data_IF_169547379024
#
_entry.id   IF_169547379024
#
_cell.length_a   1.000
_cell.length_b   1.000
_cell.length_c   1.000
_cell.angle_alpha   90.00
_cell.angle_beta   90.00
_cell.angle_gamma   90.00
#
_symmetry.space_group_name_H-M   'P 1'
#
loop_
_entity.id
_entity.type
_entity.pdbx_description
1 polymer ?
#
# COMPACT_ATOMS: atom_id res chain seq x y z
N UNK A 1 3.43 34.99 29.60
CA UNK A 1 4.18 33.30 29.68
C UNK A 1 2.43 32.95 29.69
N UNK A 2 1.31 33.12 30.49
CA UNK A 2 -0.09 32.10 30.57
C UNK A 2 -0.49 32.55 29.08
N UNK A 3 -0.59 33.28 28.30
CA UNK A 3 -1.38 33.64 27.06
C UNK A 3 -0.88 32.84 25.86
N UNK A 4 1.08 33.19 25.69
CA UNK A 4 1.55 32.25 25.16
C UNK A 4 1.31 30.47 25.30
N UNK A 5 1.22 30.06 26.23
CA UNK A 5 0.84 28.32 26.93
C UNK A 5 -0.81 28.38 25.87
N UNK A 6 -1.54 29.00 25.75
CA UNK A 6 -3.28 28.79 25.75
C UNK A 6 -3.00 29.18 24.26
N UNK A 7 -2.11 29.79 23.16
CA UNK A 7 -2.35 29.76 21.92
C UNK A 7 -1.69 28.30 21.51
N UNK A 8 0.08 28.14 22.03
CA UNK A 8 0.22 26.88 21.76
C UNK A 8 -0.38 25.36 21.83
N UNK A 9 -1.41 25.45 23.21
CA UNK A 9 -2.26 24.41 23.36
C UNK A 9 -3.69 24.43 22.13
N UNK A 10 -3.89 25.15 21.79
CA UNK A 10 -5.18 25.29 20.69
C UNK A 10 -4.63 24.42 19.07
N UNK A 11 -3.52 25.59 18.95
CA UNK A 11 -2.58 25.39 17.68
C UNK A 11 -2.77 24.03 17.66
N UNK A 12 -1.63 23.07 19.40
CA UNK A 12 -1.67 21.45 18.83
C UNK A 12 -2.91 20.68 18.77
N UNK A 13 -4.17 21.33 19.43
CA UNK A 13 -5.82 20.86 19.85
C UNK A 13 -6.26 20.46 18.09
N UNK A 14 -6.10 21.94 17.18
CA UNK A 14 -6.51 21.79 15.93
C UNK A 14 -5.42 20.99 15.32
N UNK A 15 -4.22 20.62 15.36
CA UNK A 15 -3.53 19.45 14.25
C UNK A 15 -4.04 18.21 14.53
N UNK A 16 -4.76 17.99 15.86
CA UNK A 16 -4.76 16.32 15.99
C UNK A 16 -6.30 16.28 15.31
N UNK A 17 -6.91 17.54 15.23
CA UNK A 17 -8.11 17.36 14.16
C UNK A 17 -7.57 16.72 12.51
N UNK A 18 -6.60 17.62 12.45
CA UNK A 18 -6.25 16.73 10.95
C UNK A 18 -5.14 15.79 10.48
N UNK A 19 -5.12 14.88 11.79
CA UNK A 19 -4.39 13.99 12.11
C UNK A 19 -5.27 12.64 12.04
N UNK A 20 -6.72 12.89 12.04
CA UNK A 20 -7.79 11.63 11.66
C UNK A 20 -7.80 11.51 10.46
N UNK A 21 -7.38 10.12 10.51
CA UNK A 21 -6.99 9.42 9.15
C UNK A 21 -8.46 9.23 8.35
N UNK A 22 -8.87 9.79 7.36
CA UNK A 22 -10.04 9.86 6.72
C UNK A 22 -10.56 9.18 7.30
N UNK A 23 -10.76 7.73 6.87
CA UNK A 23 -11.80 6.49 7.58
C UNK A 23 -12.15 7.09 8.52
N UNK A 24 -11.40 7.39 9.94
CA UNK A 24 -12.22 7.87 11.08
C UNK A 24 -12.99 8.93 11.06
N UNK A 25 -13.33 9.47 9.97
CA UNK A 25 -14.33 10.59 9.68
C UNK A 25 -15.37 9.91 8.98
N UNK A 26 -15.53 9.03 8.75
CA UNK A 26 -17.04 8.20 8.20
C UNK A 26 -17.14 7.12 8.39
N UNK A 27 -16.24 6.46 9.07
CA UNK A 27 -16.65 4.97 9.65
C UNK A 27 -16.81 5.47 11.19
N UNK A 28 -17.70 4.92 11.74
CA UNK A 28 -18.49 4.59 13.30
C UNK A 28 -17.34 3.48 13.46
N UNK A 29 -17.51 3.14 15.35
CA UNK A 29 -16.24 2.25 15.20
C UNK A 29 -17.07 0.69 14.73
N UNK A 30 -18.16 0.87 14.91
CA UNK A 30 -18.94 -0.84 14.65
C UNK A 30 -18.07 -1.04 13.01
N UNK A 31 -18.51 0.00 12.24
CA UNK A 31 -18.19 -0.11 10.53
C UNK A 31 -16.60 -0.47 10.76
N UNK A 32 -15.65 0.15 11.53
CA UNK A 32 -14.22 0.13 11.42
C UNK A 32 -13.56 -1.23 11.93
N UNK A 33 -14.51 -2.03 12.91
CA UNK A 33 -14.08 -3.52 13.06
C UNK A 33 -14.55 -3.60 12.21
N UNK A 34 -15.58 -4.19 11.52
CA UNK A 34 -16.48 -5.34 10.47
C UNK A 34 -15.36 -5.34 9.56
N UNK A 35 -14.86 -3.37 9.00
CA UNK A 35 -14.21 -3.52 7.93
C UNK A 35 -12.41 -4.14 8.08
N UNK A 36 -12.16 -4.10 9.50
CA UNK A 36 -10.87 -5.01 9.82
C UNK A 36 -11.13 -6.03 10.24
N UNK A 37 -11.89 -7.09 10.44
CA UNK A 37 -12.43 -8.30 10.25
C UNK A 37 -12.43 -8.69 8.73
N UNK A 38 -13.02 -7.83 7.58
CA UNK A 38 -13.14 -8.72 6.55
C UNK A 38 -11.73 -8.24 5.56
N UNK A 39 -11.05 -7.38 6.26
CA UNK A 39 -8.95 -7.57 5.90
C UNK A 39 -8.92 -8.69 6.18
N UNK A 40 -8.90 -8.78 7.72
CA UNK A 40 -8.40 -10.09 8.27
C UNK A 40 -8.64 -11.49 7.37
N UNK A 41 -10.07 -11.43 6.85
CA UNK A 41 -10.11 -12.75 6.00
C UNK A 41 -9.75 -12.72 4.58
N UNK A 42 -9.33 -11.47 3.80
CA UNK A 42 -8.63 -11.26 2.76
C UNK A 42 -7.71 -11.83 3.11
N UNK A 43 -6.94 -11.37 3.83
CA UNK A 43 -5.13 -11.70 4.39
C UNK A 43 -4.78 -13.12 4.17
N UNK A 44 -6.19 -14.01 4.45
CA UNK A 44 -5.95 -15.35 4.45
C UNK A 44 -6.29 -16.00 3.15
N UNK A 45 -6.96 -15.46 2.45
CA UNK A 45 -7.22 -15.67 1.15
C UNK A 45 -5.63 -15.96 0.09
N UNK A 46 -5.98 -16.86 -1.31
CA UNK A 46 -4.49 -16.91 -1.75
C UNK A 46 -4.42 -16.10 -3.64
N UNK A 47 -5.44 -15.32 -3.19
CA UNK A 47 -5.71 -13.97 -4.17
C UNK A 47 -5.06 -13.02 -4.17
N UNK A 48 -3.54 -12.63 -4.79
CA UNK A 48 -2.99 -12.12 -4.71
C UNK A 48 -3.34 -10.00 -4.94
N UNK A 49 -4.51 -9.62 -5.72
CA UNK A 49 -5.23 -8.78 -5.39
C UNK A 49 -5.85 -8.46 -4.20
N UNK A 50 -6.47 -9.24 -3.39
CA UNK A 50 -7.08 -9.24 -2.53
C UNK A 50 -6.35 -8.70 -0.74
N UNK A 51 -5.22 -9.79 -1.22
CA UNK A 51 -3.95 -9.37 0.04
C UNK A 51 -3.66 -8.48 0.21
N UNK A 52 -3.53 -7.47 -1.58
CA UNK A 52 -2.92 -6.19 -1.48
C UNK A 52 -4.01 -5.50 -1.09
N UNK A 53 -5.41 -5.39 -1.40
CA UNK A 53 -5.85 -4.37 -1.12
C UNK A 53 -6.35 -4.62 0.96
N UNK A 54 -5.93 -5.51 1.23
CA UNK A 54 -5.83 -5.61 2.65
C UNK A 54 -5.25 -5.75 3.39
N UNK A 55 -4.00 -5.97 3.20
CA UNK A 55 -2.86 -5.30 3.89
C UNK A 55 -2.84 -3.67 4.16
N UNK A 56 -3.16 -2.70 2.72
CA UNK A 56 -3.29 -1.82 2.40
C UNK A 56 -4.55 -0.93 2.97
N UNK A 57 -5.08 -1.99 2.95
CA UNK A 57 -6.44 -1.76 3.96
C UNK A 57 -6.28 -1.36 5.83
N UNK A 58 -5.66 -2.23 6.04
CA UNK A 58 -5.33 -2.46 7.54
C UNK A 58 -4.55 -1.79 8.05
N UNK A 59 -3.32 -1.17 6.90
CA UNK A 59 -2.27 -0.12 7.28
C UNK A 59 -3.25 1.26 7.69
N UNK A 60 -3.98 1.81 6.42
CA UNK A 60 -4.82 2.54 6.55
C UNK A 60 -5.62 2.87 7.66
N UNK A 61 -5.77 1.71 8.11
CA UNK A 61 -6.99 1.70 9.41
C UNK A 61 -6.02 2.41 10.61
N UNK A 62 -4.62 1.49 10.82
CA UNK A 62 -3.61 1.48 11.60
C UNK A 62 -3.63 0.06 12.24
N UNK A 63 -3.87 -0.84 11.70
CA UNK A 63 -4.15 -2.06 12.47
C UNK A 63 -2.54 -3.02 11.39
N UNK A 64 -1.69 -3.51 12.05
CA UNK A 64 -0.46 -4.53 11.41
C UNK A 64 -1.37 -5.59 10.97
N UNK A 65 -0.87 -6.50 9.86
CA UNK A 65 -0.62 -7.80 9.97
C UNK A 65 0.23 -8.24 10.82
N UNK A 66 -0.15 -9.51 11.26
CA UNK A 66 0.77 -10.16 12.58
C UNK A 66 1.82 -10.87 12.01
N UNK A 67 3.36 -11.05 12.64
CA UNK A 67 4.59 -11.24 11.93
C UNK A 67 3.95 -12.77 11.42
N UNK A 68 3.67 -13.33 11.96
CA UNK A 68 3.45 -14.99 11.13
C UNK A 68 2.99 -14.80 10.27
N UNK A 69 2.07 -14.27 9.83
CA UNK A 69 1.25 -13.77 8.53
C UNK A 69 2.25 -13.30 7.74
N UNK A 70 2.55 -12.24 7.82
CA UNK A 70 3.59 -11.37 7.24
C UNK A 70 4.36 -11.89 6.95
N UNK A 71 5.25 -12.82 7.29
CA UNK A 71 6.42 -13.79 7.00
C UNK A 71 5.91 -14.69 5.64
N UNK A 72 4.62 -15.49 5.97
CA UNK A 72 4.33 -16.26 5.25
C UNK A 72 3.54 -15.43 3.70
N UNK A 73 2.93 -14.58 4.11
CA UNK A 73 2.63 -13.94 2.70
C UNK A 73 3.94 -13.13 1.62
N UNK A 74 4.54 -12.59 2.66
CA UNK A 74 6.35 -12.33 1.86
C UNK A 74 6.99 -13.57 0.94
N UNK A 75 6.88 -14.73 1.92
CA UNK A 75 6.91 -15.61 1.12
C UNK A 75 6.64 -16.20 -0.30
N UNK A 76 5.17 -15.67 0.00
CA UNK A 76 4.29 -16.59 -1.18
C UNK A 76 4.42 -15.51 -2.32
N UNK A 77 4.85 -13.76 -2.07
CA UNK A 77 4.81 -12.79 -3.18
C UNK A 77 6.12 -12.79 -3.75
N UNK A 78 7.16 -13.73 -3.04
CA UNK A 78 8.95 -13.58 -3.58
C UNK A 78 9.13 -14.88 -4.31
N UNK A 79 8.12 -15.78 -4.59
CA UNK A 79 7.81 -17.18 -5.50
C UNK A 79 6.59 -16.92 -6.66
N UNK A 80 6.15 -15.71 -6.28
CA UNK A 80 5.04 -15.39 -7.36
C UNK A 80 5.72 -15.37 -9.08
N UNK A 81 5.34 -15.56 -10.01
CA UNK A 81 5.66 -15.46 -10.82
C UNK A 81 5.24 -13.84 -11.41
N UNK A 82 6.24 -12.53 -11.59
CA UNK A 82 5.46 -11.56 -12.39
C UNK A 82 5.27 -11.26 -14.02
N UNK A 83 4.73 -11.75 -14.29
CA UNK A 83 4.61 -11.83 -16.43
C UNK A 83 4.04 -10.72 -16.30
N UNK A 84 3.95 -9.19 -15.76
CA UNK A 84 2.41 -8.23 -16.18
C UNK A 84 2.53 -7.11 -15.22
N UNK A 85 2.07 -5.79 -15.21
CA UNK A 85 2.25 -4.71 -14.81
C UNK A 85 1.33 -4.89 -13.65
N UNK A 86 0.00 -5.83 -14.21
CA UNK A 86 -1.03 -5.65 -12.79
C UNK A 86 -0.22 -6.65 -11.41
N UNK A 87 0.20 -7.96 -11.64
CA UNK A 87 0.83 -8.49 -10.81
C UNK A 87 2.08 -7.93 -10.07
N UNK A 88 2.72 -7.12 -11.16
CA UNK A 88 3.77 -6.47 -10.32
C UNK A 88 3.08 -5.19 -9.36
N UNK A 89 2.01 -4.79 -9.90
CA UNK A 89 1.39 -3.63 -8.99
C UNK A 89 1.27 -4.20 -7.51
N UNK A 90 0.66 -5.53 -7.83
CA UNK A 90 -0.20 -6.31 -6.54
C UNK A 90 1.25 -7.05 -5.36
N UNK A 91 2.27 -7.56 -6.11
CA UNK A 91 3.38 -7.72 -5.72
C UNK A 91 4.07 -6.79 -4.67
N UNK A 92 4.51 -5.43 -5.37
CA UNK A 92 5.29 -4.82 -4.73
C UNK A 92 4.67 -3.80 -3.73
N UNK A 93 3.27 -3.87 -4.13
CA UNK A 93 2.16 -3.38 -3.25
C UNK A 93 2.36 -3.52 -2.27
N UNK A 94 2.29 -5.46 -1.99
CA UNK A 94 1.94 -6.18 -0.77
C UNK A 94 3.40 -5.58 0.37
N UNK A 95 4.26 -5.55 -0.48
CA UNK A 95 5.75 -6.09 0.16
C UNK A 95 6.04 -4.30 0.40
N UNK A 96 5.50 -3.23 -0.21
CA UNK A 96 6.02 -2.31 0.48
C UNK A 96 4.74 -1.63 1.70
N UNK A 97 4.08 -2.48 1.76
CA UNK A 97 3.23 -1.98 3.26
C UNK A 97 3.25 -3.20 4.33
N UNK A 98 4.34 -4.37 4.08
CA UNK A 98 4.72 -5.44 5.69
C UNK A 98 5.74 -4.52 5.70
N UNK A 99 6.71 -4.55 6.77
CA UNK A 99 7.55 -3.60 7.10
C UNK A 99 9.02 -5.13 7.21
N UNK A 100 8.26 -6.49 7.29
CA UNK A 100 9.56 -7.01 7.85
C UNK A 100 9.60 -8.12 5.73
N UNK A 101 9.05 -7.54 4.95
CA UNK A 101 9.19 -8.01 3.52
C UNK A 101 10.46 -7.48 3.11
N UNK A 102 11.91 -8.21 3.05
CA UNK A 102 12.74 -7.95 2.01
C UNK A 102 12.22 -7.72 0.76
N UNK A 103 12.85 -6.65 0.43
CA UNK A 103 12.55 -6.05 -1.31
C UNK A 103 13.33 -7.11 -2.26
N UNK A 104 12.17 -7.56 -3.39
CA UNK A 104 13.28 -8.98 -3.74
C UNK A 104 13.04 -7.88 -5.11
N UNK A 105 14.60 -8.64 -5.61
CA UNK A 105 14.65 -8.08 -6.77
C UNK A 105 13.80 -8.95 -7.90
N UNK A 106 12.81 -8.06 -8.19
CA UNK A 106 12.26 -8.35 -9.63
C UNK A 106 12.33 -8.04 -10.94
N UNK A 107 13.09 -9.46 -11.40
CA UNK A 107 13.80 -9.06 -12.58
C UNK A 107 13.37 -8.82 -13.68
N UNK A 108 12.29 -9.27 -13.68
CA UNK A 108 10.81 -8.11 -14.99
C UNK A 108 10.18 -6.76 -14.58
N UNK A 109 10.86 -6.42 -13.64
CA UNK A 109 9.73 -4.63 -13.31
C UNK A 109 10.31 -4.17 -13.87
N UNK A 110 11.75 -3.74 -14.60
CA UNK A 110 12.50 -3.22 -15.20
C UNK A 110 11.58 -3.12 -17.02
N UNK A 111 11.90 -3.90 -17.37
CA UNK A 111 11.60 -4.14 -18.62
C UNK A 111 9.81 -3.79 -18.72
N UNK A 112 8.84 -4.71 -17.80
CA UNK A 112 7.46 -4.47 -17.64
C UNK A 112 7.19 -2.61 -17.59
N UNK A 113 8.15 -1.77 -16.56
CA UNK A 113 8.03 -0.26 -16.64
C UNK A 113 8.14 0.55 -17.63
N UNK A 114 9.33 -0.20 -18.31
CA UNK A 114 9.93 0.87 -19.22
C UNK A 114 8.99 1.06 -20.64
N UNK A 115 8.38 -0.62 -20.73
CA UNK A 115 7.47 -0.98 -22.03
C UNK A 115 6.00 0.06 -22.01
N UNK A 116 5.73 0.72 -20.91
CA UNK A 116 4.51 1.09 -20.25
C UNK A 116 4.08 2.17 -21.31
N UNK A 117 5.55 3.54 -21.02
CA UNK A 117 5.28 4.38 -21.94
C UNK A 117 5.24 4.12 -23.42
N UNK A 118 5.83 3.01 -23.94
CA UNK A 118 5.77 2.92 -25.55
C UNK A 118 5.36 1.83 -25.91
N UNK A 119 3.93 1.28 -25.74
CA UNK A 119 2.91 0.51 -26.11
C UNK A 119 2.43 1.31 -26.87
N UNK A 120 2.13 0.56 -27.96
CA UNK A 120 1.22 1.51 -29.50
C UNK A 120 0.11 1.97 -29.02
N UNK A 121 -0.87 1.11 -28.29
CA UNK A 121 -2.09 1.89 -27.64
C UNK A 121 -1.50 1.80 -26.19
N UNK A 122 -1.58 3.64 -25.67
CA UNK A 122 -1.23 3.53 -24.22
C UNK A 122 -2.37 3.81 -23.73
N UNK A 123 -2.63 3.01 -22.37
CA UNK A 123 -3.51 2.72 -21.58
C UNK A 123 -3.27 3.38 -20.51
N UNK A 124 -4.06 4.46 -19.51
CA UNK A 124 -3.47 5.13 -18.68
C UNK A 124 -3.43 4.83 -17.36
N UNK A 125 -4.36 3.16 -17.48
CA UNK A 125 -4.00 2.27 -16.67
C UNK A 125 -2.61 1.45 -16.21
N UNK A 126 -1.95 1.33 -17.12
CA UNK A 126 -0.79 0.95 -17.57
C UNK A 126 0.18 1.21 -17.17
N UNK A 127 0.16 2.62 -17.18
CA UNK A 127 1.16 3.59 -16.77
C UNK A 127 0.93 3.74 -15.23
N UNK A 128 -0.26 4.06 -14.91
CA UNK A 128 -0.54 4.41 -13.17
C UNK A 128 0.09 3.13 -12.53
N UNK A 129 0.29 1.73 -13.26
CA UNK A 129 0.50 0.49 -12.30
C UNK A 129 2.43 0.74 -12.77
N UNK A 130 2.73 1.30 -13.78
CA UNK A 130 4.02 0.96 -14.20
C UNK A 130 4.96 2.43 -13.31
N UNK A 131 4.14 3.68 -12.78
CA UNK A 131 4.68 4.63 -12.45
C UNK A 131 4.76 4.29 -10.69
N UNK A 132 3.43 3.51 -10.14
CA UNK A 132 2.93 3.07 -8.46
C UNK A 132 4.47 1.94 -8.99
N UNK A 133 4.56 1.10 -9.41
CA UNK A 133 5.33 0.20 -9.47
C UNK A 133 6.78 0.73 -9.26
N UNK A 134 7.39 2.00 -10.30
CA UNK A 134 8.67 2.44 -10.40
C UNK A 134 9.07 3.30 -8.73
N UNK A 135 7.87 3.60 -8.65
CA UNK A 135 8.15 4.64 -7.14
C UNK A 135 8.25 3.77 -5.56
N UNK A 136 7.65 2.66 -5.95
CA UNK A 136 8.09 1.63 -4.48
C UNK A 136 9.01 1.17 -4.78
N UNK A 137 9.72 0.50 -6.17
CA UNK A 137 10.95 0.10 -6.43
C UNK A 137 12.12 0.72 -6.31
N UNK A 138 11.65 2.49 -5.90
CA UNK A 138 12.65 3.29 -6.01
C UNK A 138 13.64 3.40 -7.21
N UNK A 139 12.81 3.01 -8.22
CA UNK A 139 13.43 3.03 -9.83
C UNK A 139 13.92 4.40 -10.44
N UNK A 140 14.78 5.13 -10.70
CA UNK A 140 15.07 5.50 -11.59
C UNK A 140 14.19 5.44 -12.64
N UNK A 141 13.47 6.35 -13.47
CA UNK A 141 13.16 6.16 -14.88
C UNK A 141 12.78 8.11 -15.39
N UNK A 142 13.42 7.44 -16.91
CA UNK A 142 13.43 9.33 -17.37
C UNK A 142 11.39 8.85 -17.91
N UNK A 143 10.81 9.74 -16.73
CA UNK A 143 9.49 9.52 -17.11
C UNK A 143 9.15 10.98 -17.95
N UNK A 144 8.34 11.21 -18.65
CA UNK A 144 8.28 12.33 -19.44
C UNK A 144 7.54 13.33 -18.35
#
# INVERSE_FOLDING_TARGET
MRLLSATVLLLMAECVFCAIPFLNTYLDPASKESLIKVFLEAVESKELNAIHHAVSGLRTLGVQVDAAKSKVICEMVQKTPVADLTKLYHVVGIISELKNCAQPTISSAKELIDAAPKATKLKTSDLYLALFAANKLRMKGEYP
#
